data_IF_236611088703
#
_entry.id   IF_236611088703
#
_cell.length_a   1.000
_cell.length_b   1.000
_cell.length_c   1.000
_cell.angle_alpha   90.00
_cell.angle_beta   90.00
_cell.angle_gamma   90.00
#
_symmetry.space_group_name_H-M   'P 1'
#
loop_
_entity.id
_entity.type
_entity.pdbx_description
1 polymer ?
#
# COMPACT_ATOMS: atom_id res chain seq x y z
N UNK A 1 -18.21 -4.68 11.05
CA UNK A 1 -17.12 -4.45 10.29
C UNK A 1 -16.20 -3.56 10.07
N UNK A 2 -14.79 -4.10 10.59
CA UNK A 2 -14.19 -2.88 10.85
C UNK A 2 -13.48 -2.40 8.95
N UNK A 3 -13.86 -0.93 9.02
CA UNK A 3 -12.95 -0.24 8.03
C UNK A 3 -11.87 -0.41 8.63
N UNK A 4 -11.21 -0.84 7.71
CA UNK A 4 -9.94 -0.43 7.53
C UNK A 4 -9.52 0.74 7.15
N UNK A 5 -8.82 1.46 8.00
CA UNK A 5 -8.66 2.89 7.81
C UNK A 5 -7.32 2.89 6.97
N UNK A 6 -7.12 4.16 5.99
CA UNK A 6 -6.24 4.00 5.21
C UNK A 6 -4.69 4.23 5.38
N UNK A 7 -4.56 4.26 6.26
CA UNK A 7 -3.37 3.60 7.00
C UNK A 7 -3.17 2.23 7.10
N UNK A 8 -4.15 2.10 7.71
CA UNK A 8 -3.82 -0.26 7.54
C UNK A 8 -3.96 -0.78 6.12
N UNK A 9 -4.78 -0.23 5.16
CA UNK A 9 -4.89 -0.23 3.95
C UNK A 9 -3.33 0.12 3.31
N UNK A 10 -2.90 0.77 3.50
CA UNK A 10 -1.23 1.22 3.18
C UNK A 10 -0.37 0.40 3.99
N UNK A 11 0.02 0.28 5.14
CA UNK A 11 0.36 -0.67 5.63
C UNK A 11 0.36 -2.49 4.86
N UNK A 12 -0.87 -2.58 4.85
CA UNK A 12 -0.81 -4.08 4.21
C UNK A 12 -0.12 -4.15 2.95
N UNK A 13 -0.62 -3.02 1.64
CA UNK A 13 0.11 -2.87 0.85
C UNK A 13 1.74 -2.91 0.97
N UNK A 14 2.36 -2.40 1.57
CA UNK A 14 3.82 -2.32 1.75
C UNK A 14 4.28 -3.70 2.87
N UNK A 15 3.80 -4.02 3.28
CA UNK A 15 3.73 -5.33 3.79
C UNK A 15 3.82 -6.69 2.70
N UNK A 16 2.82 -6.69 1.83
CA UNK A 16 2.53 -7.67 1.10
C UNK A 16 3.96 -7.78 0.29
N UNK A 17 4.38 -9.51 0.17
CA UNK A 17 5.10 -10.34 -1.06
C UNK A 17 5.11 -9.69 -2.49
N UNK A 18 3.86 -9.74 -2.90
CA UNK A 18 3.39 -9.97 -4.31
C UNK A 18 3.84 -8.34 -4.57
N UNK A 19 4.00 -7.46 -3.98
CA UNK A 19 4.04 -5.56 -4.22
C UNK A 19 5.34 -5.71 -4.50
N UNK A 20 5.98 -5.67 -5.75
CA UNK A 20 7.76 -5.11 -5.91
C UNK A 20 7.84 -3.61 -5.49
N UNK A 21 8.96 -3.32 -4.73
CA UNK A 21 9.08 -2.15 -4.55
C UNK A 21 9.19 -1.42 -5.42
N UNK A 22 9.54 -1.15 -6.68
CA UNK A 22 9.41 -0.70 -8.07
C UNK A 22 8.01 -0.42 -8.32
N UNK A 23 6.98 -0.74 -8.32
CA UNK A 23 5.40 -0.91 -8.11
C UNK A 23 5.17 0.12 -7.20
N UNK A 24 5.33 0.23 -5.64
CA UNK A 24 5.27 0.75 -4.63
C UNK A 24 5.85 2.24 -4.98
N UNK A 25 6.92 2.49 -5.57
CA UNK A 25 7.60 3.56 -5.58
C UNK A 25 7.17 4.49 -6.85
N UNK A 26 6.53 3.94 -7.88
CA UNK A 26 6.11 4.31 -9.05
C UNK A 26 4.50 4.73 -8.87
N UNK A 27 4.14 4.78 -7.95
CA UNK A 27 2.48 4.90 -7.19
C UNK A 27 2.70 6.17 -6.21
N UNK A 28 3.54 5.24 -5.09
CA UNK A 28 3.82 6.23 -3.92
C UNK A 28 4.37 7.65 -4.58
N UNK A 29 5.75 7.09 -5.28
CA UNK A 29 6.38 8.42 -5.21
C UNK A 29 7.50 8.41 -4.25
N UNK A 30 7.81 7.19 -3.11
CA UNK A 30 8.36 6.75 -2.66
C UNK A 30 9.49 6.18 -2.53
N UNK A 31 11.08 6.84 -2.05
CA UNK A 31 12.25 6.22 -2.35
C UNK A 31 12.13 4.70 -1.63
N UNK A 32 12.54 3.82 -2.47
CA UNK A 32 12.63 2.29 -2.54
C UNK A 32 13.19 2.03 -0.85
N UNK A 33 14.57 2.58 -0.54
CA UNK A 33 14.61 2.91 1.02
C UNK A 33 13.87 3.27 1.97
N UNK A 34 12.94 4.22 1.91
CA UNK A 34 11.85 4.64 2.22
C UNK A 34 10.45 3.61 2.70
N UNK A 35 10.61 2.66 1.51
CA UNK A 35 9.51 2.15 1.46
C UNK A 35 9.99 0.82 2.40
N UNK A 36 11.00 0.02 2.51
CA UNK A 36 12.17 -0.45 3.02
C UNK A 36 11.55 -0.48 4.47
N UNK A 37 12.08 1.04 4.84
CA UNK A 37 12.17 1.37 6.36
C UNK A 37 10.61 1.36 6.48
N UNK A 38 9.32 1.59 5.88
CA UNK A 38 8.00 1.10 6.74
C UNK A 38 7.92 -0.18 5.97
N UNK A 39 8.27 -1.08 5.45
CA UNK A 39 7.98 -2.16 6.02
C UNK A 39 8.91 -3.07 7.26
N UNK A 40 9.96 -2.01 7.28
CA UNK A 40 10.58 -2.97 8.67
C UNK A 40 9.55 -2.27 9.99
N UNK A 41 9.17 -0.68 9.64
CA UNK A 41 8.74 0.28 10.72
C UNK A 41 7.52 0.68 9.85
N UNK A 42 6.07 -0.32 10.07
CA UNK A 42 5.05 0.13 9.86
C UNK A 42 4.34 1.53 10.19
N UNK A 43 4.54 2.06 11.75
CA UNK A 43 4.15 3.14 12.32
C UNK A 43 5.05 4.36 11.41
N UNK A 44 5.97 3.81 11.25
CA UNK A 44 6.98 5.42 10.07
C UNK A 44 5.99 5.59 8.92
N UNK A 45 4.49 4.95 8.81
CA UNK A 45 4.04 5.46 7.74
C UNK A 45 2.94 6.52 7.96
N UNK A 46 2.64 6.81 9.52
CA UNK A 46 2.17 7.45 10.00
C UNK A 46 2.69 9.19 10.17
N UNK A 47 3.90 8.70 10.21
CA UNK A 47 5.10 10.21 10.05
C UNK A 47 5.63 10.64 8.47
N UNK A 48 5.01 9.46 7.50
CA UNK A 48 5.17 9.50 6.09
C UNK A 48 3.95 10.92 5.60
N UNK A 49 4.22 11.09 4.31
CA UNK A 49 3.31 12.18 3.63
C UNK A 49 1.98 11.86 3.60
N UNK A 50 1.20 12.28 3.78
CA UNK A 50 -0.04 11.74 3.58
C UNK A 50 -0.61 11.23 2.56
N UNK A 51 -0.06 12.27 1.11
CA UNK A 51 -0.69 11.40 0.03
C UNK A 51 -0.07 10.26 -0.16
N UNK A 52 0.72 10.09 0.23
CA UNK A 52 2.23 8.47 -0.07
C UNK A 52 1.08 7.40 0.81
N UNK A 53 0.56 7.91 1.98
CA UNK A 53 -0.58 6.97 2.50
C UNK A 53 -1.48 6.32 1.90
N UNK A 54 -2.70 7.55 1.50
CA UNK A 54 -3.71 7.79 0.50
C UNK A 54 -3.41 6.96 -1.05
N UNK A 55 -2.22 7.29 -1.50
CA UNK A 55 -2.11 6.23 -2.89
C UNK A 55 -1.72 5.02 -2.02
N UNK A 56 -1.21 4.48 -1.40
CA UNK A 56 -0.94 3.43 -0.93
C UNK A 56 -2.58 2.20 -0.54
N UNK A 57 -2.94 3.35 0.22
CA UNK A 57 -4.54 2.86 0.50
C UNK A 57 -5.53 2.53 -1.07
N UNK A 58 -5.27 3.55 -2.05
CA UNK A 58 -5.88 3.21 -3.30
C UNK A 58 -5.48 2.57 -4.45
N UNK A 59 -4.04 1.79 -4.28
CA UNK A 59 -3.43 0.89 -4.38
C UNK A 59 -4.20 -0.57 -4.06
N UNK A 60 -4.56 -0.48 -2.49
CA UNK A 60 -4.74 -1.86 -1.90
C UNK A 60 -6.42 -1.83 -2.34
N UNK A 61 -7.50 -0.79 -2.54
CA UNK A 61 -8.56 -0.95 -2.92
C UNK A 61 -9.08 -1.21 -4.10
N UNK A 62 -7.99 -0.53 -5.13
CA UNK A 62 -7.80 -1.04 -6.54
C UNK A 62 -7.02 -2.60 -7.11
N UNK A 63 -6.53 -3.20 -5.89
CA UNK A 63 -6.07 -4.42 -6.09
C UNK A 63 -7.08 -5.30 -5.54
N UNK A 64 -7.72 -4.77 -4.38
CA UNK A 64 -9.01 -5.69 -4.16
C UNK A 64 -10.11 -5.74 -5.00
N UNK A 65 -10.41 -4.75 -5.87
CA UNK A 65 -11.18 -4.80 -7.08
C UNK A 65 -11.02 -5.54 -8.27
N UNK A 66 -9.69 -5.27 -8.61
CA UNK A 66 -9.45 -6.36 -9.36
C UNK A 66 -9.78 -7.79 -8.70
N UNK A 67 -8.85 -8.73 -7.78
CA UNK A 67 -9.52 -9.69 -7.30
C UNK A 67 -10.91 -10.30 -7.47
N UNK A 68 -11.92 -8.82 -7.67
CA UNK A 68 -13.21 -9.19 -7.57
C UNK A 68 -13.59 -9.61 -9.17
N UNK A 69 -12.92 -9.36 -10.13
CA UNK A 69 -13.31 -8.91 -11.27
C UNK A 69 -12.62 -10.67 -12.05
N UNK A 70 -11.58 -11.27 -11.56
CA UNK A 70 -10.97 -12.39 -12.09
C UNK A 70 -11.93 -13.77 -11.54
N UNK A 71 -12.87 -13.89 -11.48
CA UNK A 71 -13.85 -15.15 -11.63
C UNK A 71 -14.75 -14.93 -12.36
N UNK A 72 -14.56 -14.40 -13.54
CA UNK A 72 -15.52 -14.85 -15.06
C UNK A 72 -14.99 -15.28 -15.94
N UNK A 73 -14.15 -16.46 -16.09
CA UNK A 73 -14.01 -17.57 -17.72
C UNK A 73 -14.00 -18.68 -17.14
#
# INVERSE_FOLDING_TARGET
MHLLNDYEKARIVVLDKNNSFAALHEQCKLSISRLKFCRANPDSLKKANWEAVNRLANMYDSQNQKKGFFNEK
#
